data_IF_333585092807
#
_entry.id   IF_333585092807
#
_cell.length_a   1.000
_cell.length_b   1.000
_cell.length_c   1.000
_cell.angle_alpha   90.00
_cell.angle_beta   90.00
_cell.angle_gamma   90.00
#
_symmetry.space_group_name_H-M   'P 1'
#
loop_
_entity.id
_entity.type
_entity.pdbx_description
1 polymer ?
#
# COMPACT_ATOMS: atom_id res chain seq x y z
N UNK A 1 -25.36 -15.41 26.90
CA UNK A 1 -26.76 -15.88 25.62
C UNK A 1 -26.65 -15.13 24.73
N UNK A 2 -28.06 -14.45 25.36
CA UNK A 2 -29.08 -13.33 24.16
C UNK A 2 -27.68 -12.33 24.03
N UNK A 3 -27.65 -12.02 24.60
CA UNK A 3 -26.66 -10.60 24.60
C UNK A 3 -25.55 -10.88 23.52
N UNK A 4 -24.58 -12.13 24.21
CA UNK A 4 -23.57 -12.47 23.36
C UNK A 4 -24.15 -13.01 21.29
N UNK A 5 -25.13 -13.33 21.61
CA UNK A 5 -25.52 -13.70 20.20
C UNK A 5 -25.97 -12.89 19.31
N UNK A 6 -26.54 -11.61 20.07
CA UNK A 6 -26.94 -10.44 19.49
C UNK A 6 -25.67 -9.19 19.06
N UNK A 7 -24.50 -10.00 19.56
CA UNK A 7 -23.64 -8.74 19.81
C UNK A 7 -22.49 -9.95 18.38
N UNK A 8 -22.46 -11.06 18.29
CA UNK A 8 -21.48 -11.60 17.08
C UNK A 8 -23.20 -11.33 16.03
N UNK A 9 -24.28 -11.65 16.06
CA UNK A 9 -25.14 -11.16 14.69
C UNK A 9 -25.03 -9.55 14.16
N UNK A 10 -24.78 -8.49 14.97
CA UNK A 10 -24.25 -7.26 14.87
C UNK A 10 -22.96 -7.51 13.93
N UNK A 11 -21.55 -7.93 14.65
CA UNK A 11 -20.82 -7.73 14.22
C UNK A 11 -20.95 -8.79 12.28
N UNK A 12 -21.75 -9.39 12.78
CA UNK A 12 -21.59 -10.16 11.42
C UNK A 12 -22.22 -8.95 10.35
N UNK A 13 -23.45 -8.29 10.38
CA UNK A 13 -23.79 -7.72 9.64
C UNK A 13 -23.24 -6.45 9.29
N UNK A 14 -22.44 -5.90 10.37
CA UNK A 14 -21.55 -4.74 10.46
C UNK A 14 -20.77 -4.90 9.42
N UNK A 15 -20.09 -6.44 9.08
CA UNK A 15 -18.92 -6.60 8.18
C UNK A 15 -19.57 -6.85 6.68
N UNK A 16 -20.59 -7.09 6.43
CA UNK A 16 -21.14 -7.53 5.41
C UNK A 16 -22.20 -5.88 4.87
N UNK A 17 -22.41 -5.10 5.52
CA UNK A 17 -22.52 -3.77 5.13
C UNK A 17 -21.53 -2.94 4.82
N UNK A 18 -20.33 -2.80 5.07
CA UNK A 18 -19.37 -2.38 4.95
C UNK A 18 -19.01 -2.42 3.41
N UNK A 19 -19.17 -3.97 2.93
CA UNK A 19 -18.52 -4.66 1.57
C UNK A 19 -19.49 -4.13 0.68
N UNK A 20 -20.84 -4.31 1.07
CA UNK A 20 -22.18 -3.34 0.04
C UNK A 20 -22.12 -2.40 -0.07
N UNK A 21 -21.79 -1.64 1.19
CA UNK A 21 -21.26 0.05 0.92
C UNK A 21 -20.18 0.26 -0.12
N UNK A 22 -19.49 -0.40 -0.37
CA UNK A 22 -18.18 -0.49 -1.02
C UNK A 22 -18.70 -0.62 -2.37
N UNK A 23 -18.96 -2.11 -2.78
CA UNK A 23 -19.59 -2.37 -3.93
C UNK A 23 -21.13 -1.40 -4.82
N UNK A 24 -21.75 -0.57 -3.75
CA UNK A 24 -22.88 -0.03 -3.75
C UNK A 24 -21.82 1.66 -4.61
N UNK A 25 -20.93 1.52 -4.14
CA UNK A 25 -20.13 3.16 -4.79
C UNK A 25 -19.15 2.89 -5.62
N UNK A 26 -18.50 1.33 -5.86
CA UNK A 26 -18.14 1.25 -6.88
C UNK A 26 -18.62 1.84 -8.29
N UNK A 27 -20.06 1.84 -8.22
CA UNK A 27 -20.46 2.45 -9.47
C UNK A 27 -20.90 4.11 -9.60
N UNK A 28 -19.96 4.58 -8.69
CA UNK A 28 -19.98 5.88 -8.95
C UNK A 28 -19.12 6.44 -9.99
N UNK A 29 -20.15 7.76 -10.67
CA UNK A 29 -19.50 8.57 -11.26
C UNK A 29 -18.04 9.41 -11.49
N UNK A 30 -17.78 9.46 -9.41
CA UNK A 30 -16.56 9.99 -9.63
C UNK A 30 -15.61 9.17 -9.69
N UNK A 31 -15.61 8.14 -9.64
CA UNK A 31 -14.27 6.83 -9.75
C UNK A 31 -13.62 7.43 -11.15
N UNK A 32 -12.50 7.25 -11.07
CA UNK A 32 -11.27 7.24 -12.81
C UNK A 32 -11.62 5.72 -13.11
N UNK A 33 -12.84 5.59 -13.71
CA UNK A 33 -12.90 3.85 -14.31
C UNK A 33 -12.10 3.74 -15.63
N UNK A 34 -11.24 5.00 -16.18
CA UNK A 34 -9.50 4.38 -16.97
C UNK A 34 -9.06 3.79 -16.35
N UNK A 35 -8.90 3.63 -15.39
CA UNK A 35 -8.05 3.41 -14.05
C UNK A 35 -8.28 1.58 -13.76
N UNK A 36 -9.50 1.09 -13.68
CA UNK A 36 -10.09 0.11 -14.09
C UNK A 36 -9.10 -1.05 -14.61
N UNK A 37 -8.83 -1.10 -15.77
CA UNK A 37 -8.04 -1.63 -16.91
C UNK A 37 -6.73 -2.07 -16.65
N UNK A 38 -5.96 -1.10 -16.46
CA UNK A 38 -4.65 -1.22 -16.32
C UNK A 38 -4.61 -1.97 -14.57
N UNK A 39 -5.22 -1.31 -13.71
CA UNK A 39 -5.46 -2.08 -12.24
C UNK A 39 -5.71 -3.93 -12.49
N UNK A 40 -6.90 -3.62 -13.22
CA UNK A 40 -6.78 -5.23 -13.28
C UNK A 40 -6.54 -6.21 -13.79
N UNK A 41 -5.76 -5.91 -14.93
CA UNK A 41 -4.28 -6.29 -15.54
C UNK A 41 -3.41 -6.51 -14.88
N UNK A 42 -2.48 -5.01 -13.98
CA UNK A 42 -1.80 -5.67 -12.72
C UNK A 42 -2.11 -6.84 -11.96
N UNK A 43 -3.34 -6.80 -11.06
CA UNK A 43 -4.05 -7.72 -10.47
C UNK A 43 -4.51 -8.87 -10.72
N UNK A 44 -4.14 -8.68 -11.88
CA UNK A 44 -4.31 -10.64 -13.10
C UNK A 44 -2.84 -11.07 -13.40
N UNK A 45 -2.19 -9.94 -13.10
CA UNK A 45 -0.56 -10.75 -13.66
C UNK A 45 0.08 -10.94 -12.05
N UNK A 46 -0.26 -10.24 -11.12
CA UNK A 46 0.47 -10.79 -10.23
C UNK A 46 -0.54 -11.67 -9.04
N UNK A 47 -1.94 -11.70 -9.13
CA UNK A 47 -2.35 -12.47 -8.29
C UNK A 47 -2.87 -14.16 -9.01
N UNK A 48 -3.56 -13.99 -9.74
CA UNK A 48 -4.25 -14.97 -10.76
C UNK A 48 -5.20 -14.20 -11.86
N UNK A 49 -5.23 -14.90 -13.30
CA UNK A 49 -5.97 -14.34 -13.96
C UNK A 49 -7.52 -13.85 -14.03
N UNK A 50 -7.98 -15.02 -12.77
CA UNK A 50 -9.55 -15.19 -12.77
C UNK A 50 -9.79 -14.26 -11.54
N UNK A 51 -8.93 -13.74 -10.61
CA UNK A 51 -8.90 -12.24 -9.86
C UNK A 51 -9.59 -11.33 -10.19
N UNK A 52 -10.99 -10.90 -9.58
CA UNK A 52 -11.77 -9.89 -9.75
C UNK A 52 -11.17 -8.22 -9.17
N UNK A 53 -11.05 -7.31 -9.44
CA UNK A 53 -10.83 -6.05 -9.42
C UNK A 53 -12.12 -5.08 -8.82
N UNK A 54 -12.67 -4.47 -7.65
CA UNK A 54 -13.54 -3.43 -7.18
C UNK A 54 -12.76 -2.33 -6.92
N UNK A 55 -13.33 -1.25 -7.53
CA UNK A 55 -12.86 0.00 -7.48
C UNK A 55 -13.71 0.78 -6.68
N UNK A 56 -13.79 1.40 -5.73
CA UNK A 56 -14.58 2.16 -5.13
C UNK A 56 -14.22 3.32 -4.33
N UNK A 57 -15.28 4.36 -4.52
CA UNK A 57 -15.18 6.02 -3.88
C UNK A 57 -15.40 5.89 -2.67
N UNK A 58 -15.01 5.82 -1.48
CA UNK A 58 -15.24 5.62 0.35
C UNK A 58 -14.65 6.81 1.18
N UNK A 59 -15.90 7.13 2.06
CA UNK A 59 -15.95 8.75 2.63
C UNK A 59 -15.50 8.35 4.14
N UNK A 60 -15.76 7.05 4.46
CA UNK A 60 -14.88 7.31 5.91
C UNK A 60 -13.77 6.41 5.78
N UNK A 61 -13.05 6.43 4.96
CA UNK A 61 -11.67 6.01 4.15
C UNK A 61 -10.34 6.49 5.40
N UNK A 62 -9.60 6.19 6.21
CA UNK A 62 -8.48 6.77 6.10
C UNK A 62 -7.37 5.42 5.44
N UNK A 63 -6.71 6.00 4.39
CA UNK A 63 -6.12 5.69 3.64
C UNK A 63 -6.14 3.92 3.60
N UNK A 64 -6.58 3.61 2.30
CA UNK A 64 -5.99 2.18 2.13
C UNK A 64 -5.89 1.06 3.20
N UNK A 65 -6.98 0.78 4.32
CA UNK A 65 -6.77 -0.20 4.99
C UNK A 65 -8.46 -0.18 5.41
N UNK A 66 -8.62 -1.37 4.24
CA UNK A 66 -10.20 -2.27 4.47
C UNK A 66 -9.43 -3.26 5.81
N UNK A 67 -9.96 -3.72 6.65
CA UNK A 67 -8.90 -4.95 6.92
C UNK A 67 -10.08 -6.37 7.36
N UNK A 68 -10.05 -6.30 5.87
CA UNK A 68 -11.06 -8.16 5.19
C UNK A 68 -9.70 -8.60 4.57
N UNK A 69 -9.71 -9.26 5.75
CA UNK A 69 -9.30 -10.80 5.26
C UNK A 69 -10.83 -11.02 4.64
N UNK A 70 -10.62 -10.60 3.42
CA UNK A 70 -12.36 -11.42 2.57
C UNK A 70 -12.27 -12.82 2.56
N UNK A 71 -11.72 -13.57 3.40
CA UNK A 71 -12.29 -15.30 3.82
C UNK A 71 -13.84 -15.18 2.91
N UNK A 72 -14.60 -14.14 2.96
CA UNK A 72 -15.99 -14.03 2.09
C UNK A 72 -15.83 -13.43 0.68
N UNK A 73 -14.54 -13.12 0.27
CA UNK A 73 -14.38 -13.00 -1.15
C UNK A 73 -13.04 -13.11 -1.68
N UNK A 74 -12.52 -14.23 -1.62
CA UNK A 74 -10.94 -14.62 -1.87
C UNK A 74 -10.32 -14.43 -3.19
N UNK A 75 -11.41 -14.53 -4.11
CA UNK A 75 -11.38 -13.87 -5.44
C UNK A 75 -10.56 -12.08 -5.79
N UNK A 76 -11.25 -11.73 -5.04
CA UNK A 76 -11.45 -10.37 -5.20
C UNK A 76 -10.55 -9.57 -4.95
N UNK A 77 -10.14 -8.67 -5.25
CA UNK A 77 -9.02 -7.34 -4.59
C UNK A 77 -9.89 -5.97 -4.76
N UNK A 78 -9.78 -5.74 -3.76
CA UNK A 78 -10.37 -4.40 -3.50
C UNK A 78 -9.29 -3.05 -3.36
N UNK A 79 -10.22 -2.10 -4.06
CA UNK A 79 -9.37 -0.55 -4.13
C UNK A 79 -9.99 0.57 -3.40
N UNK A 80 -9.90 0.57 -2.30
CA UNK A 80 -10.76 2.23 -2.05
C UNK A 80 -10.35 2.96 -1.95
N UNK A 81 -10.56 4.35 -3.14
CA UNK A 81 -9.87 5.96 -3.20
C UNK A 81 -11.02 6.64 -1.71
N UNK A 82 -10.70 7.37 -1.21
CA UNK A 82 -11.41 8.52 -0.87
C UNK A 82 -12.35 9.38 -1.48
N UNK A 83 -13.26 9.53 -1.22
CA UNK A 83 -14.65 10.03 -1.63
C UNK A 83 -13.82 11.85 -2.64
N UNK A 84 -13.79 12.09 -2.22
CA UNK A 84 -13.04 13.97 -2.51
C UNK A 84 -11.95 13.77 -3.92
N UNK A 85 -11.01 12.21 -3.13
CA UNK A 85 -9.96 12.32 -4.47
C UNK A 85 -9.99 11.04 -5.68
N UNK A 86 -11.19 10.35 -5.25
CA UNK A 86 -11.14 9.03 -6.16
C UNK A 86 -11.42 9.53 -7.72
N UNK A 87 -11.24 11.00 -8.03
CA UNK A 87 -11.07 11.12 -9.41
C UNK A 87 -9.13 12.02 -9.44
N UNK A 88 -8.31 11.57 -8.42
CA UNK A 88 -7.33 12.12 -8.39
C UNK A 88 -6.43 10.89 -8.76
N UNK A 89 -6.04 10.62 -10.36
CA UNK A 89 -5.03 9.82 -10.76
C UNK A 89 -3.60 9.64 -10.25
N UNK A 90 -3.21 10.60 -9.64
CA UNK A 90 -2.07 10.84 -8.93
C UNK A 90 -1.80 9.95 -7.10
N UNK A 91 -3.13 9.79 -7.12
CA UNK A 91 -3.18 8.41 -6.01
C UNK A 91 -3.20 7.13 -5.94
N UNK A 92 -3.16 7.08 -7.40
CA UNK A 92 -3.58 5.30 -7.83
C UNK A 92 -2.38 4.87 -7.42
N UNK A 93 -1.30 4.89 -7.42
CA UNK A 93 -0.21 3.99 -7.21
C UNK A 93 -0.09 3.85 -5.79
N UNK A 94 -0.78 4.25 -4.85
CA UNK A 94 -1.14 3.17 -3.55
C UNK A 94 -2.34 2.03 -3.41
N UNK A 95 -2.82 2.62 -4.83
CA UNK A 95 -3.80 0.77 -4.96
C UNK A 95 -2.63 -0.20 -5.33
N UNK A 96 -1.21 0.43 -5.06
CA UNK A 96 -0.17 -1.00 -5.17
C UNK A 96 -0.28 -1.69 -3.46
N UNK A 97 -0.02 -0.64 -2.39
CA UNK A 97 -0.62 -1.55 -1.12
C UNK A 97 -2.00 -2.12 -0.88
N UNK A 98 -3.16 -2.10 -1.53
CA UNK A 98 -4.16 -2.87 -1.63
C UNK A 98 -3.83 -4.02 -2.57
N UNK A 99 -3.24 -4.12 -3.12
CA UNK A 99 -3.53 -5.31 -4.24
C UNK A 99 -1.64 -6.26 -3.49
N UNK A 100 -1.01 -5.52 -2.79
CA UNK A 100 -0.14 -6.23 -1.84
C UNK A 100 -0.68 -7.30 -0.92
N UNK A 101 -1.97 -6.72 -0.08
CA UNK A 101 -2.11 -7.56 0.81
C UNK A 101 -3.06 -8.75 0.04
N UNK A 102 -3.92 -8.24 -1.11
CA UNK A 102 -4.29 -9.52 -1.89
C UNK A 102 -2.97 -10.40 -2.09
N UNK A 103 -1.92 -9.85 -2.74
CA UNK A 103 -0.38 -10.83 -3.43
C UNK A 103 -0.16 -11.77 -1.53
N UNK A 104 0.02 -11.14 -0.63
CA UNK A 104 0.48 -11.54 0.70
C UNK A 104 -0.09 -12.59 0.83
N UNK A 105 -1.29 -13.15 0.91
CA UNK A 105 -2.63 -14.07 0.98
C UNK A 105 -2.05 -14.83 -0.20
N UNK A 106 -2.20 -14.79 -1.16
CA UNK A 106 -2.16 -15.61 -2.56
C UNK A 106 -0.86 -16.13 -2.86
N UNK A 107 0.35 -15.94 -2.44
CA UNK A 107 1.58 -16.80 -2.09
C UNK A 107 1.83 -16.73 -0.91
N UNK A 108 1.07 -16.78 -0.16
CA UNK A 108 1.38 -17.58 1.37
C UNK A 108 2.64 -17.05 2.02
N UNK A 109 2.83 -15.63 1.69
CA UNK A 109 3.98 -15.30 2.58
C UNK A 109 4.21 -14.96 3.86
N UNK A 110 3.14 -15.13 4.56
CA UNK A 110 2.67 -15.17 6.16
C UNK A 110 3.81 -17.35 6.59
N UNK A 111 2.81 -18.14 5.57
CA UNK A 111 3.82 -19.19 5.97
C UNK A 111 5.47 -19.13 5.36
N UNK A 112 5.05 -18.61 4.16
CA UNK A 112 6.72 -18.55 3.63
C UNK A 112 8.11 -18.28 5.12
N UNK A 113 7.80 -17.10 5.98
CA UNK A 113 8.03 -16.13 6.78
C UNK A 113 8.33 -16.70 8.10
N UNK A 114 6.78 -17.24 8.75
CA UNK A 114 6.80 -17.95 9.73
C UNK A 114 8.16 -18.62 10.52
N UNK A 115 8.37 -19.29 9.76
CA UNK A 115 10.00 -19.67 10.61
C UNK A 115 10.90 -18.66 11.18
N UNK A 116 11.20 -18.04 9.84
CA UNK A 116 11.99 -16.86 10.34
C UNK A 116 11.69 -15.96 11.54
N UNK A 117 10.38 -15.69 11.48
CA UNK A 117 9.85 -14.25 11.93
C UNK A 117 9.65 -15.03 13.68
N UNK A 118 9.50 -16.12 13.60
CA UNK A 118 9.45 -16.93 15.05
C UNK A 118 10.65 -16.85 15.51
N UNK A 119 12.02 -17.27 15.07
CA UNK A 119 13.04 -17.49 15.02
C UNK A 119 13.87 -15.72 15.87
N UNK A 120 13.23 -14.90 14.53
CA UNK A 120 13.96 -13.46 15.40
C UNK A 120 12.90 -12.94 16.26
N UNK A 121 12.23 -13.32 16.53
CA UNK A 121 10.89 -13.27 18.40
C UNK A 121 11.86 -13.68 19.16
N UNK A 122 12.39 -14.42 19.07
CA UNK A 122 12.46 -15.54 20.16
C UNK A 122 14.24 -14.73 20.46
N UNK A 123 14.66 -14.49 19.69
CA UNK A 123 15.85 -13.84 19.75
C UNK A 123 16.18 -12.08 20.38
N UNK A 124 14.80 -11.94 19.50
CA UNK A 124 14.35 -10.28 20.04
C UNK A 124 14.28 -10.03 22.06
N UNK A 125 13.38 -11.34 21.95
CA UNK A 125 12.99 -11.48 23.82
C UNK A 125 14.10 -11.82 24.46
N UNK A 126 15.25 -12.55 23.80
CA UNK A 126 16.19 -13.37 24.51
C UNK A 126 17.54 -11.91 24.89
N UNK A 127 17.20 -11.09 24.03
CA UNK A 127 18.28 -9.91 23.68
C UNK A 127 18.37 -8.90 25.35
N UNK A 128 17.28 -9.19 25.47
CA UNK A 128 16.37 -8.05 26.66
C UNK A 128 15.37 -8.72 27.60
N UNK A 129 16.60 -9.57 28.71
CA UNK A 129 15.75 -10.16 29.79
C UNK A 129 15.50 -9.07 30.92
N UNK A 130 15.27 -7.67 30.80
CA UNK A 130 14.39 -7.15 32.18
C UNK A 130 13.13 -6.52 31.42
N UNK A 131 13.63 -6.19 29.91
CA UNK A 131 12.16 -6.20 29.11
C UNK A 131 11.17 -7.69 29.39
N UNK A 132 11.38 -8.57 29.40
CA UNK A 132 11.00 -9.85 29.29
C UNK A 132 10.20 -10.14 30.52
N UNK A 133 11.16 -9.56 31.31
CA UNK A 133 10.68 -9.72 33.10
C UNK A 133 10.08 -9.31 33.57
N UNK A 134 9.91 -7.56 33.01
CA UNK A 134 8.43 -7.13 33.33
C UNK A 134 7.71 -7.21 33.20
N UNK A 135 7.68 -7.84 31.49
CA UNK A 135 6.43 -8.43 30.74
C UNK A 135 5.29 -9.25 31.84
N UNK A 136 6.44 -10.06 31.71
CA UNK A 136 5.82 -11.55 32.22
C UNK A 136 5.52 -11.33 33.93
N UNK A 137 5.70 -10.31 34.54
CA UNK A 137 5.69 -10.15 35.85
C UNK A 137 4.35 -9.19 36.00
N UNK A 138 4.08 -8.22 34.92
CA UNK A 138 3.25 -7.15 35.13
C UNK A 138 1.96 -7.78 34.36
N UNK A 139 2.10 -8.29 33.41
CA UNK A 139 0.81 -9.30 32.56
C UNK A 139 -0.10 -10.78 33.22
N UNK A 140 1.07 -10.82 34.01
CA UNK A 140 1.11 -12.86 34.66
C UNK A 140 0.37 -13.75 33.10
N UNK A 141 1.15 -12.94 31.70
CA UNK A 141 1.52 -13.69 31.00
C UNK A 141 2.80 -15.05 31.06
N UNK A 142 2.31 -15.97 30.38
CA UNK A 142 3.07 -17.00 30.20
C UNK A 142 4.08 -16.67 28.87
N UNK A 143 5.50 -17.10 29.09
CA UNK A 143 6.61 -17.09 27.72
C UNK A 143 5.70 -17.25 26.54
N UNK A 144 5.12 -18.28 26.50
CA UNK A 144 4.38 -18.62 25.37
C UNK A 144 3.46 -18.02 24.97
N UNK A 145 2.39 -16.93 25.93
CA UNK A 145 1.69 -15.98 25.79
C UNK A 145 2.44 -14.47 24.73
N UNK A 146 3.44 -14.40 25.51
CA UNK A 146 4.11 -13.22 25.19
C UNK A 146 4.85 -13.26 23.68
N UNK A 147 5.50 -14.82 23.21
CA UNK A 147 6.37 -15.44 21.83
C UNK A 147 4.86 -15.25 21.08
N UNK A 148 3.63 -15.29 21.49
CA UNK A 148 2.53 -15.39 19.85
C UNK A 148 2.14 -14.02 20.08
N UNK A 149 1.70 -13.55 20.32
CA UNK A 149 1.40 -11.77 20.73
C UNK A 149 2.43 -11.08 19.89
N UNK A 150 3.39 -11.04 20.01
CA UNK A 150 5.00 -10.38 19.44
C UNK A 150 5.02 -10.86 18.33
N UNK A 151 4.59 -12.42 17.72
CA UNK A 151 4.71 -13.15 16.63
C UNK A 151 4.08 -12.22 15.96
N UNK A 152 2.39 -12.65 16.49
CA UNK A 152 1.15 -11.98 15.79
C UNK A 152 1.45 -10.75 14.68
N UNK A 153 2.06 -9.74 16.09
CA UNK A 153 2.83 -8.54 15.49
C UNK A 153 3.24 -8.19 14.45
N UNK A 154 4.79 -8.92 14.55
CA UNK A 154 5.83 -8.72 13.62
C UNK A 154 4.95 -9.65 12.61
N UNK A 155 4.49 -10.83 12.63
CA UNK A 155 3.94 -10.68 10.94
C UNK A 155 2.68 -9.93 10.26
N UNK A 156 1.90 -9.23 10.89
CA UNK A 156 1.22 -7.98 10.63
C UNK A 156 2.01 -7.02 10.25
N UNK A 157 3.02 -6.30 10.90
CA UNK A 157 3.79 -5.09 10.36
C UNK A 157 4.56 -5.59 9.11
N UNK A 158 5.35 -7.05 9.08
CA UNK A 158 5.51 -7.37 7.82
C UNK A 158 4.83 -7.38 6.62
N UNK A 159 3.42 -7.60 6.55
CA UNK A 159 2.61 -7.63 5.75
C UNK A 159 2.70 -5.91 5.30
N UNK A 160 2.54 -5.43 6.34
CA UNK A 160 2.38 -3.69 5.49
C UNK A 160 3.67 -3.34 5.13
N UNK A 161 4.47 -3.86 5.58
CA UNK A 161 5.52 -3.21 4.91
C UNK A 161 5.90 -4.44 3.52
N UNK A 162 5.40 -5.48 3.49
CA UNK A 162 5.36 -5.91 1.96
C UNK A 162 4.36 -5.27 1.19
N UNK A 163 3.29 -4.86 1.43
CA UNK A 163 2.53 -3.79 0.53
C UNK A 163 2.78 -2.46 0.17
N UNK A 164 3.92 -1.73 1.29
CA UNK A 164 4.62 -1.15 0.75
C UNK A 164 5.54 -0.79 -0.33
N UNK A 165 6.76 -2.30 -0.18
CA UNK A 165 7.71 -2.27 -1.31
C UNK A 165 6.83 -2.59 -2.44
N UNK A 166 5.60 -3.57 -2.72
CA UNK A 166 4.86 -3.72 -3.33
C UNK A 166 4.75 -2.77 -4.52
N UNK A 167 3.66 -1.68 -3.83
CA UNK A 167 3.95 -0.18 -4.33
C UNK A 167 4.97 0.40 -4.94
N UNK A 168 5.91 0.43 -4.16
CA UNK A 168 7.01 0.88 -4.54
C UNK A 168 7.77 0.38 -5.63
N UNK A 169 7.96 -0.81 -5.71
CA UNK A 169 8.45 -1.63 -6.67
C UNK A 169 7.60 -1.21 -8.03
N UNK A 170 6.44 -1.88 -7.95
CA UNK A 170 5.27 -1.44 -9.43
C UNK A 170 5.52 0.10 -9.67
N UNK A 171 5.09 0.93 -8.82
CA UNK A 171 5.14 2.46 -9.23
C UNK A 171 6.39 3.36 -8.93
N UNK A 172 6.96 2.95 -8.42
CA UNK A 172 8.40 3.41 -8.73
C UNK A 172 8.45 4.28 -7.51
N UNK A 173 8.92 6.08 -7.87
CA UNK A 173 8.88 7.20 -7.48
C UNK A 173 7.43 7.35 -7.61
N UNK A 174 6.42 7.70 -7.94
CA UNK A 174 5.16 7.99 -8.02
C UNK A 174 4.41 7.43 -6.45
N UNK A 175 4.84 5.77 -6.43
CA UNK A 175 4.08 5.59 -5.05
C UNK A 175 4.73 6.52 -3.84
N UNK A 176 5.66 6.64 -3.31
CA UNK A 176 6.51 7.80 -2.64
C UNK A 176 5.86 8.56 -2.53
N UNK A 177 5.86 9.30 -3.58
CA UNK A 177 5.28 10.64 -3.90
C UNK A 177 3.70 11.04 -3.59
N UNK A 178 2.82 9.69 -3.75
CA UNK A 178 1.30 9.65 -3.49
C UNK A 178 1.20 8.92 -2.44
N UNK A 179 2.16 8.72 -1.51
CA UNK A 179 2.28 8.25 -0.31
C UNK A 179 2.36 9.69 0.64
N UNK A 180 3.63 10.28 0.45
CA UNK A 180 3.79 11.49 1.08
C UNK A 180 2.51 12.59 1.18
N UNK A 181 2.34 13.08 -0.16
CA UNK A 181 1.12 13.73 -0.61
C UNK A 181 -0.41 13.17 0.43
N UNK A 182 -0.78 11.89 0.63
CA UNK A 182 -2.05 11.33 1.03
C UNK A 182 -1.59 11.12 2.25
N UNK A 183 -0.93 11.03 3.26
CA UNK A 183 -0.48 10.47 4.67
C UNK A 183 0.27 11.27 5.51
N UNK A 184 1.34 12.13 4.72
CA UNK A 184 1.72 13.19 5.60
C UNK A 184 0.84 14.25 6.05
N UNK A 185 1.24 15.06 7.13
CA UNK A 185 2.37 14.64 8.33
C UNK A 185 2.25 13.27 8.90
N UNK A 186 1.59 12.42 8.57
CA UNK A 186 1.20 11.44 9.25
C UNK A 186 0.88 11.60 11.06
N UNK A 187 1.47 10.56 12.25
CA UNK A 187 1.66 10.99 13.34
C UNK A 187 0.15 10.06 13.87
N UNK A 188 -0.43 11.08 14.86
CA UNK A 188 -1.91 10.08 15.98
C UNK A 188 -0.90 8.70 16.51
N UNK A 189 -1.63 8.38 16.91
CA UNK A 189 -1.16 6.69 17.94
C UNK A 189 -1.19 5.66 16.88
N UNK A 190 -0.62 4.75 17.02
CA UNK A 190 0.40 3.85 16.21
C UNK A 190 -0.69 2.48 16.85
N UNK A 191 -0.91 2.12 15.85
CA UNK A 191 -1.24 0.55 16.26
C UNK A 191 -0.81 -0.56 15.99
N UNK A 192 -0.47 -1.25 16.79
CA UNK A 192 0.77 -2.41 17.06
C UNK A 192 0.99 -3.14 15.69
N UNK A 193 0.06 -3.34 14.78
CA UNK A 193 -0.13 -3.80 13.75
C UNK A 193 0.95 -3.48 12.45
N UNK A 194 0.83 -1.82 12.81
CA UNK A 194 2.08 -0.92 11.73
C UNK A 194 2.71 -1.22 12.27
N UNK A 195 4.39 -0.78 11.88
CA UNK A 195 5.78 -0.48 12.09
C UNK A 195 5.42 1.40 12.18
N UNK A 196 6.19 2.08 13.14
CA UNK A 196 6.10 3.28 13.26
C UNK A 196 6.30 4.01 11.60
N UNK A 197 5.47 5.20 11.08
CA UNK A 197 5.71 5.99 9.99
C UNK A 197 6.94 6.27 9.78
N UNK A 198 7.99 6.31 11.07
CA UNK A 198 9.18 6.45 11.00
C UNK A 198 10.25 5.23 10.02
N UNK A 199 9.66 4.24 10.83
CA UNK A 199 10.63 2.86 10.25
C UNK A 199 10.06 2.60 8.98
N UNK A 200 8.28 2.68 8.92
CA UNK A 200 8.07 2.64 7.12
C UNK A 200 8.87 3.40 6.34
N UNK A 201 8.85 4.58 6.44
CA UNK A 201 9.84 5.49 6.09
C UNK A 201 11.07 4.97 5.70
N UNK A 202 12.14 4.60 6.58
CA UNK A 202 13.42 4.07 6.68
C UNK A 202 13.38 2.54 5.66
N UNK A 203 12.39 1.88 5.79
CA UNK A 203 12.11 0.74 4.68
C UNK A 203 12.18 1.00 3.52
N UNK A 204 10.93 1.86 3.10
CA UNK A 204 10.65 2.70 1.79
C UNK A 204 11.79 3.00 1.51
N UNK A 205 12.80 3.82 2.10
CA UNK A 205 13.93 4.77 1.21
C UNK A 205 15.17 3.35 0.86
N UNK A 206 14.79 2.59 2.30
CA UNK A 206 16.12 1.43 1.67
C UNK A 206 15.63 0.23 0.58
N UNK A 207 14.45 0.14 0.54
CA UNK A 207 14.15 -0.71 -0.89
C UNK A 207 14.25 0.62 -2.27
N UNK A 208 13.69 1.67 -1.50
CA UNK A 208 13.84 2.81 -3.36
C UNK A 208 15.59 3.05 -3.37
N UNK A 209 16.37 2.98 -2.65
CA UNK A 209 17.50 2.94 -3.08
C UNK A 209 18.26 1.54 -3.42
N UNK A 210 17.52 0.32 -3.25
CA UNK A 210 18.23 -0.75 -3.73
C UNK A 210 17.29 -1.03 -5.15
N UNK A 211 16.34 -0.16 -5.11
CA UNK A 211 16.00 -0.98 -6.71
C UNK A 211 15.89 0.61 -7.61
N UNK A 212 17.24 1.54 -7.49
CA UNK A 212 17.36 2.77 -8.04
C UNK A 212 16.80 3.69 -8.63
N UNK A 213 15.81 3.70 -7.73
CA UNK A 213 14.47 4.72 -7.61
C UNK A 213 15.19 6.61 -7.35
N UNK A 214 15.52 7.13 -7.47
CA UNK A 214 15.65 8.27 -7.24
C UNK A 214 14.54 9.46 -6.93
N UNK A 215 14.52 9.15 -4.99
CA UNK A 215 13.48 10.13 -4.41
C UNK A 215 14.62 11.59 -4.07
N UNK A 216 13.62 12.20 -4.03
CA UNK A 216 13.79 13.70 -3.38
C UNK A 216 14.24 14.08 -2.43
N UNK A 217 15.91 14.65 -1.95
CA UNK A 217 16.09 14.55 -0.51
C UNK A 217 14.74 15.72 0.39
N UNK A 218 14.63 14.79 1.41
CA UNK A 218 14.07 15.32 2.43
C UNK A 218 12.26 15.63 1.76
N UNK A 219 12.00 14.47 0.74
CA UNK A 219 10.40 14.28 0.68
C UNK A 219 9.47 13.75 1.87
N UNK A 220 10.37 13.03 2.68
CA UNK A 220 9.28 12.86 3.72
C UNK A 220 9.81 13.50 4.84
N UNK A 221 10.29 15.08 5.12
CA UNK A 221 10.33 15.69 5.60
C UNK A 221 9.49 15.75 6.51
N UNK A 222 8.20 16.37 6.33
CA UNK A 222 6.89 16.73 7.23
C UNK A 222 6.76 15.64 7.99
N UNK A 223 7.13 14.56 7.73
CA UNK A 223 6.80 13.43 8.52
C UNK A 223 6.85 13.40 10.12
N UNK A 224 5.77 12.96 11.08
CA UNK A 224 5.98 13.19 12.75
C UNK A 224 5.82 11.61 13.15
N UNK A 225 6.39 11.69 14.56
CA UNK A 225 6.18 10.27 15.02
C UNK A 225 5.08 9.81 15.41
N UNK A 226 4.27 8.84 15.33
CA UNK A 226 3.74 8.52 16.47
C UNK A 226 3.87 8.24 17.50
N UNK A 227 2.86 8.82 18.37
CA UNK A 227 2.69 7.93 19.46
C UNK A 227 2.37 6.96 19.45
N UNK A 228 2.89 6.28 21.15
CA UNK A 228 2.22 4.45 21.23
C UNK A 228 0.38 4.93 21.59
N UNK A 229 -0.48 3.91 21.33
CA UNK A 229 -1.70 3.35 21.58
C UNK A 229 -1.57 3.37 23.60
N UNK A 230 -2.32 3.83 23.83
CA UNK A 230 -2.79 3.54 25.23
C UNK A 230 -3.05 1.89 25.25
N UNK A 231 -2.70 1.04 26.35
CA UNK A 231 -2.90 -0.16 26.39
C UNK A 231 -2.48 -1.63 25.33
N UNK A 232 -1.25 -0.68 24.66
CA UNK A 232 -0.26 -1.62 23.78
C UNK A 232 0.49 -1.72 25.15
N UNK A 233 1.78 -3.04 25.27
CA UNK A 233 2.94 -2.46 26.31
C UNK A 233 3.64 -2.28 24.87
N UNK A 234 5.15 -1.59 25.54
CA UNK A 234 6.20 -1.19 24.88
C UNK A 234 7.12 -1.70 24.75
N UNK A 235 7.42 -2.63 26.00
CA UNK A 235 8.53 -4.10 25.77
C UNK A 235 8.19 -4.85 24.62
N UNK A 236 6.42 -5.24 24.38
CA UNK A 236 6.65 -6.40 23.35
C UNK A 236 6.04 -5.63 22.31
N UNK A 237 6.18 -4.24 22.12
CA UNK A 237 5.99 -3.67 20.69
C UNK A 237 7.41 -3.65 20.28
N UNK A 238 8.46 -3.56 21.05
CA UNK A 238 9.79 -3.30 20.70
C UNK A 238 10.35 -4.83 20.10
N UNK A 239 10.16 -5.86 20.60
CA UNK A 239 10.02 -6.77 20.48
C UNK A 239 9.39 -7.93 18.91
N UNK A 240 8.79 -7.20 19.02
CA UNK A 240 7.90 -7.04 17.55
C UNK A 240 9.08 -5.91 16.00
N UNK A 241 9.45 -5.01 16.59
CA UNK A 241 9.98 -3.89 16.01
C UNK A 241 11.27 -4.30 15.70
N UNK A 242 12.03 -5.17 16.36
CA UNK A 242 13.09 -5.93 16.31
C UNK A 242 13.54 -7.33 15.57
N UNK A 243 12.16 -7.82 16.05
CA UNK A 243 11.81 -9.22 14.69
C UNK A 243 11.90 -8.34 13.27
N UNK A 244 11.14 -7.20 13.05
CA UNK A 244 10.80 -7.06 11.77
C UNK A 244 11.84 -6.67 11.02
N UNK A 245 12.63 -5.92 11.48
CA UNK A 245 14.24 -5.37 11.39
C UNK A 245 14.78 -6.38 11.19
N UNK A 246 15.06 -7.17 11.67
CA UNK A 246 16.28 -8.20 11.70
C UNK A 246 15.22 -9.25 9.93
N UNK A 247 14.18 -9.13 10.07
CA UNK A 247 13.23 -10.26 8.85
C UNK A 247 13.84 -9.65 7.63
N UNK A 248 13.33 -8.14 8.00
CA UNK A 248 13.25 -7.20 6.53
C UNK A 248 13.72 -7.21 5.00
N UNK A 249 15.34 -7.67 5.08
CA UNK A 249 16.12 -7.83 4.24
C UNK A 249 15.62 -9.23 3.85
N UNK A 250 15.86 -10.35 4.12
CA UNK A 250 14.99 -11.13 3.46
C UNK A 250 13.37 -11.47 2.57
N UNK A 251 13.05 -10.44 3.72
CA UNK A 251 11.52 -10.07 3.08
C UNK A 251 11.26 -9.19 2.25
N UNK A 252 11.94 -8.38 2.21
CA UNK A 252 12.52 -6.98 0.74
C UNK A 252 13.05 -7.78 -0.57
N UNK A 253 14.09 -8.79 -0.52
CA UNK A 253 14.42 -9.68 -1.50
C UNK A 253 13.29 -10.60 -2.01
N UNK A 254 12.75 -11.22 -1.28
CA UNK A 254 11.44 -11.83 -1.27
C UNK A 254 10.15 -11.43 -2.05
N UNK A 255 10.20 -9.80 -2.04
CA UNK A 255 9.01 -8.66 -2.47
C UNK A 255 9.22 -8.62 -4.21
N UNK A 256 10.73 -8.22 -4.35
CA UNK A 256 11.24 -8.04 -5.87
C UNK A 256 11.52 -9.37 -6.13
N UNK A 257 11.99 -10.93 -5.91
CA UNK A 257 12.14 -11.78 -6.53
C UNK A 257 10.70 -12.36 -7.18
N UNK A 258 9.61 -12.03 -6.46
CA UNK A 258 8.15 -12.75 -6.95
C UNK A 258 7.73 -11.07 -7.83
N UNK A 259 7.81 -10.30 -7.88
CA UNK A 259 7.44 -9.07 -9.00
C UNK A 259 8.08 -9.50 -10.21
N UNK A 260 9.32 -9.69 -10.05
CA UNK A 260 10.12 -9.62 -11.43
C UNK A 260 9.64 -11.24 -12.28
N UNK A 261 9.67 -12.85 -11.12
CA UNK A 261 8.96 -13.45 -11.60
C UNK A 261 7.60 -13.85 -12.04
N UNK A 262 6.58 -12.29 -11.79
CA UNK A 262 5.58 -12.03 -12.53
C UNK A 262 5.67 -10.94 -13.46
N UNK A 263 6.84 -10.97 -14.45
CA UNK A 263 6.98 -9.84 -14.84
C UNK A 263 6.29 -8.56 -15.31
N UNK A 264 6.85 -8.53 -13.82
CA UNK A 264 6.48 -6.83 -13.39
C UNK A 264 7.15 -5.99 -13.26
N UNK A 265 7.20 -5.24 -14.47
CA UNK A 265 8.18 -4.13 -15.09
C UNK A 265 8.01 -2.61 -13.99
N UNK A 266 9.50 -2.11 -13.70
CA UNK A 266 9.15 -1.06 -13.21
C UNK A 266 9.39 0.46 -14.04
N UNK A 267 8.78 1.38 -14.07
CA UNK A 267 9.03 2.53 -14.66
C UNK A 267 10.12 3.16 -15.49
N UNK A 268 10.28 3.13 -17.10
CA UNK A 268 11.47 3.51 -17.52
C UNK A 268 11.73 4.82 -17.69
N UNK A 269 12.55 5.10 -17.40
CA UNK A 269 13.17 7.05 -17.31
C UNK A 269 12.75 6.91 -18.80
N UNK A 270 13.19 6.81 -19.94
CA UNK A 270 13.34 7.25 -20.99
C UNK A 270 11.63 7.24 -21.55
N UNK A 271 10.67 6.63 -20.92
CA UNK A 271 9.43 6.58 -21.62
C UNK A 271 8.65 7.74 -20.45
N UNK A 272 9.10 7.81 -19.62
CA UNK A 272 8.20 8.65 -18.32
C UNK A 272 8.81 9.97 -18.81
N UNK A 273 10.13 10.15 -19.29
CA UNK A 273 10.31 11.63 -19.66
C UNK A 273 9.47 11.61 -21.02
N UNK A 274 9.05 11.06 -22.08
CA UNK A 274 8.63 11.14 -23.37
C UNK A 274 7.27 11.72 -22.78
N UNK A 275 6.58 10.95 -21.79
CA UNK A 275 5.35 11.07 -21.18
C UNK A 275 5.37 12.89 -20.74
N UNK A 276 6.41 13.28 -20.09
CA UNK A 276 6.35 14.55 -19.29
C UNK A 276 6.34 15.46 -20.94
N UNK A 277 7.53 15.05 -21.49
CA UNK A 277 7.24 15.95 -22.75
C UNK A 277 5.73 16.08 -24.14
N UNK A 278 4.87 15.00 -23.88
CA UNK A 278 3.65 15.15 -24.13
C UNK A 278 2.77 16.29 -23.49
N UNK A 279 2.81 15.88 -22.28
CA UNK A 279 2.14 16.94 -21.30
C UNK A 279 2.60 18.49 -20.95
N UNK A 280 3.65 18.51 -21.23
CA UNK A 280 4.11 20.08 -21.66
C UNK A 280 3.65 20.44 -23.06
N UNK A 281 3.43 19.79 -23.74
CA UNK A 281 2.76 20.09 -25.26
C UNK A 281 1.31 19.86 -25.43
N UNK A 282 0.56 19.73 -23.86
CA UNK A 282 -0.90 19.43 -23.74
C UNK A 282 -1.64 18.42 -24.56
N UNK A 283 -1.19 17.56 -25.05
CA UNK A 283 -1.51 16.22 -25.14
C UNK A 283 -1.47 15.06 -24.45
N UNK A 284 -1.73 13.57 -24.71
CA UNK A 284 -1.84 12.63 -24.01
C UNK A 284 -0.67 11.63 -24.77
N UNK A 285 -0.27 10.62 -23.96
CA UNK A 285 0.94 9.89 -24.51
C UNK A 285 -0.05 9.38 -25.29
N UNK A 286 0.79 9.17 -26.74
CA UNK A 286 -0.07 8.39 -27.94
C UNK A 286 0.53 6.81 -28.00
N UNK A 287 1.80 6.60 -27.74
CA UNK A 287 2.73 5.24 -27.98
C UNK A 287 2.71 3.84 -27.04
N UNK A 288 1.66 4.30 -26.08
CA UNK A 288 1.07 2.98 -25.49
C UNK A 288 1.87 3.11 -24.25
N UNK A 289 1.93 3.91 -23.36
CA UNK A 289 2.57 3.81 -21.98
C UNK A 289 1.83 3.06 -21.26
N UNK A 290 2.89 1.94 -19.99
CA UNK A 290 1.84 1.86 -19.07
C UNK A 290 1.62 2.50 -18.18
N UNK A 291 0.46 2.36 -17.22
CA UNK A 291 -0.07 2.84 -16.05
C UNK A 291 1.15 3.44 -15.02
N UNK A 292 2.29 2.47 -14.37
CA UNK A 292 3.11 3.36 -13.55
C UNK A 292 3.72 4.59 -14.28
N UNK A 293 4.54 4.33 -15.46
CA UNK A 293 4.99 5.24 -16.06
C UNK A 293 4.16 6.58 -16.38
N UNK A 294 2.62 6.31 -16.57
CA UNK A 294 1.65 7.48 -16.70
C UNK A 294 1.57 8.40 -15.38
N UNK A 295 1.55 7.67 -14.07
CA UNK A 295 1.49 8.03 -12.92
C UNK A 295 2.73 8.64 -12.29
N UNK A 296 3.82 8.14 -12.59
CA UNK A 296 5.41 8.72 -12.62
C UNK A 296 5.42 9.97 -13.57
N UNK A 297 5.47 9.69 -14.65
CA UNK A 297 5.55 11.06 -15.38
C UNK A 297 4.36 12.30 -14.94
N UNK A 298 3.03 11.98 -14.39
CA UNK A 298 2.16 12.91 -13.91
C UNK A 298 3.12 13.54 -12.33
N UNK A 299 3.37 13.08 -11.62
CA UNK A 299 3.73 13.16 -10.32
C UNK A 299 4.81 13.68 -10.77
N UNK A 300 5.69 13.73 -11.81
CA UNK A 300 7.19 14.41 -12.22
C UNK A 300 7.04 15.61 -12.76
N UNK A 301 6.09 15.76 -13.86
CA UNK A 301 5.68 16.53 -14.37
C UNK A 301 5.27 17.79 -13.52
N UNK A 302 4.05 17.33 -12.34
CA UNK A 302 3.07 18.45 -11.30
C UNK A 302 4.61 18.73 -10.71
N UNK A 303 5.47 18.11 -9.76
CA UNK A 303 7.05 18.68 -9.62
C UNK A 303 7.42 19.79 -10.10
N UNK A 304 7.90 19.59 -11.22
CA UNK A 304 8.83 20.24 -12.14
C UNK A 304 7.60 21.88 -12.13
N UNK A 305 7.00 21.85 -12.31
CA UNK A 305 6.26 22.69 -12.25
C UNK A 305 5.33 23.77 -10.66
N UNK A 306 6.44 23.34 -9.76
CA UNK A 306 5.98 24.20 -8.33
C UNK A 306 4.84 23.25 -7.51
N UNK A 307 4.45 22.29 -7.97
CA UNK A 307 3.83 21.16 -6.85
C UNK A 307 2.48 21.56 -6.80
N UNK A 308 1.55 21.38 -5.44
CA UNK A 308 0.48 21.32 -5.43
C UNK A 308 0.74 22.73 -4.19
N UNK A 309 1.09 23.85 -4.42
CA UNK A 309 1.37 25.17 -4.30
C UNK A 309 -0.17 26.37 -3.99
N UNK A 310 -0.33 26.82 -3.06
CA UNK A 310 -2.13 27.62 -3.40
C UNK A 310 -2.24 28.06 -4.32
N UNK A 311 -1.41 28.36 -5.19
CA UNK A 311 -1.04 29.46 -6.20
C UNK A 311 -0.90 28.61 -7.65
N UNK A 312 -0.29 27.43 -7.67
CA UNK A 312 -0.56 26.41 -8.40
C UNK A 312 -1.88 26.26 -9.31
N UNK A 313 -2.20 26.74 -10.39
CA UNK A 313 -3.47 27.14 -11.09
C UNK A 313 -4.35 25.59 -11.46
N UNK A 314 -5.28 25.79 -10.79
CA UNK A 314 -6.19 24.32 -10.36
C UNK A 314 -6.33 23.95 -11.53
N UNK A 315 -6.56 24.71 -12.97
CA UNK A 315 -6.40 24.68 -14.22
C UNK A 315 -5.39 23.46 -14.62
N UNK A 316 -4.44 23.63 -14.50
CA UNK A 316 -3.14 23.14 -14.44
C UNK A 316 -3.52 21.50 -14.18
N UNK A 317 -3.74 21.27 -12.69
CA UNK A 317 -4.06 20.16 -12.37
C UNK A 317 -4.83 19.30 -13.05
N UNK A 318 -6.11 19.69 -12.73
CA UNK A 318 -7.28 19.16 -13.67
C UNK A 318 -6.92 18.93 -14.97
N UNK A 319 -6.03 20.11 -16.09
CA UNK A 319 -5.67 19.67 -17.54
C UNK A 319 -4.91 18.46 -17.30
N UNK A 320 -4.07 17.94 -15.98
CA UNK A 320 -2.86 16.81 -15.98
C UNK A 320 -3.52 15.59 -15.75
N UNK A 321 -4.52 15.83 -14.75
CA UNK A 321 -5.51 14.60 -14.55
C UNK A 321 -6.20 14.23 -16.22
N UNK A 322 -6.62 15.07 -16.54
CA UNK A 322 -7.42 14.63 -17.93
C UNK A 322 -6.41 13.99 -18.77
N UNK A 323 -5.04 14.75 -18.90
CA UNK A 323 -4.33 14.10 -20.10
C UNK A 323 -3.53 12.48 -19.51
N UNK A 324 -3.48 12.27 -17.90
CA UNK A 324 -3.01 10.94 -17.76
C UNK A 324 -4.07 10.08 -18.67
N UNK A 325 -5.26 10.52 -17.63
CA UNK A 325 -7.09 9.64 -18.40
C UNK A 325 -6.68 8.91 -19.30
N UNK A 326 -6.43 10.37 -20.32
CA UNK A 326 -6.52 9.91 -21.72
C UNK A 326 -5.63 9.27 -22.39
N UNK A 327 -3.92 9.22 -21.52
CA UNK A 327 -2.80 8.45 -21.85
C UNK A 327 -3.41 7.21 -21.14
N UNK A 328 -4.10 7.12 -20.05
CA UNK A 328 -4.72 5.80 -19.93
C UNK A 328 -5.51 4.77 -20.79
N UNK A 329 -6.26 5.44 -21.27
CA UNK A 329 -7.37 4.86 -22.45
C UNK A 329 -6.88 4.56 -24.13
N UNK A 330 -5.96 5.61 -23.96
CA UNK A 330 -4.73 5.43 -25.46
C UNK A 330 -4.21 4.17 -25.08
N UNK A 331 -3.81 3.70 -23.97
CA UNK A 331 -3.20 2.53 -23.77
C UNK A 331 -3.45 1.28 -23.96
N UNK A 332 -4.96 1.08 -23.43
CA UNK A 332 -5.98 0.43 -23.24
C UNK A 332 -6.06 -0.25 -24.67
N UNK A 333 -6.62 1.40 -25.43
CA UNK A 333 -6.81 0.86 -26.94
C UNK A 333 -5.72 0.51 -27.66
N UNK A 334 -4.53 0.56 -27.72
CA UNK A 334 -3.56 0.02 -28.12
C UNK A 334 -3.58 -2.08 -27.79
N UNK A 335 -3.48 -1.68 -26.44
CA UNK A 335 -3.17 -2.76 -25.92
C UNK A 335 -4.07 -3.95 -27.10
N UNK A 336 -5.54 -3.66 -26.90
CA UNK A 336 -6.63 -4.47 -27.11
C UNK A 336 -6.73 -4.82 -28.65
N UNK A 337 -5.97 -3.79 -29.70
CA UNK A 337 -5.61 -3.87 -30.84
C UNK A 337 -4.38 -4.54 -31.36
N UNK A 338 -3.50 -4.92 -30.46
CA UNK A 338 -2.52 -5.96 -30.29
C UNK A 338 -2.97 -7.26 -30.12
N UNK A 339 -3.85 -7.33 -29.54
CA UNK A 339 -4.73 -8.52 -29.19
C UNK A 339 -6.02 -9.44 -30.21
N UNK A 340 -6.04 -8.58 -31.11
CA UNK A 340 -7.27 -8.93 -32.27
C UNK A 340 -6.95 -9.27 -33.47
#
# INVERSE_FOLDING_TARGET
>A
MVDEICAEISFTVSKYTDVLGFILRSTNVRNAFEVQFPLKRLVAQVISPEARLIMSSEWNFVPFTYPMTLDLLPGFVLVGAPAPESGNVLLFPLAGHEIGHSAWRQHELKAALQTAVTRAVAGAIDADPEAKARILDRAGETLPDLQNVVLGTALKQLEEIFCDLFGLYVFGASYAHAYEYFLAPGGGSRSPFYPSSSERVGYMLTAAKALGIDLEPGLFGRWRQSTQRKGVDPDALAFADAAVAAVFPAMMQRTFDLLLDRKVSQPRSEVVERIIGAFGRRVPDDDGATFPEIVTAGWLYLRRHGGLSEEADRAEYDMLGELMLKSIEVAEFRERLADA
#
